data_IF_955101563394
#
_entry.id   IF_955101563394
#
_cell.length_a   1.000
_cell.length_b   1.000
_cell.length_c   1.000
_cell.angle_alpha   90.00
_cell.angle_beta   90.00
_cell.angle_gamma   90.00
#
_symmetry.space_group_name_H-M   'P 1'
#
loop_
_entity.id
_entity.type
_entity.pdbx_description
1 polymer ?
#
# COMPACT_ATOMS: atom_id res chain seq x y z
N UNK A 1 -5.83 21.83 -19.91
CA UNK A 1 -4.66 20.47 -19.84
C UNK A 1 -3.48 20.99 -18.21
N UNK A 2 -2.99 21.86 -18.37
CA UNK A 2 -2.36 22.53 -17.63
C UNK A 2 -2.23 22.40 -16.28
N UNK A 3 -3.78 23.03 -15.77
CA UNK A 3 -4.47 22.98 -14.62
C UNK A 3 -4.78 21.73 -13.94
N UNK A 4 -5.27 20.76 -14.71
CA UNK A 4 -5.09 19.29 -14.36
C UNK A 4 -4.12 18.39 -14.10
N UNK A 5 -2.71 19.00 -14.74
CA UNK A 5 -1.79 18.36 -14.26
C UNK A 5 -0.89 19.01 -13.19
N UNK A 6 -1.29 20.02 -12.68
CA UNK A 6 -0.84 20.84 -11.15
C UNK A 6 -1.43 20.27 -10.55
N UNK A 7 -2.98 19.61 -10.31
CA UNK A 7 -3.75 19.22 -9.20
C UNK A 7 -3.18 17.60 -9.25
N UNK A 8 -3.15 16.73 -10.77
CA UNK A 8 -2.67 15.46 -10.62
C UNK A 8 -1.57 15.34 -9.58
N UNK A 9 -0.04 16.66 -9.51
CA UNK A 9 1.04 16.42 -9.47
C UNK A 9 1.00 16.90 -7.22
N UNK A 10 -0.61 17.92 -7.07
CA UNK A 10 -0.39 17.98 -5.88
C UNK A 10 -0.90 16.67 -5.22
N UNK A 11 -1.70 16.00 -5.82
CA UNK A 11 -2.16 14.56 -4.77
C UNK A 11 -1.73 13.52 -4.58
N UNK A 12 -0.20 13.45 -6.08
CA UNK A 12 0.87 12.98 -5.95
C UNK A 12 1.89 13.01 -4.55
N UNK A 13 1.83 14.35 -4.34
CA UNK A 13 3.23 14.74 -3.56
C UNK A 13 2.22 14.36 -1.92
N UNK A 14 1.05 14.47 -2.12
CA UNK A 14 0.29 13.79 -0.89
C UNK A 14 0.43 12.79 -0.53
N UNK A 15 0.00 12.06 -1.31
CA UNK A 15 -0.09 10.19 -1.53
C UNK A 15 1.48 10.34 -0.76
N UNK A 16 2.79 10.90 -1.28
CA UNK A 16 3.84 10.18 -1.25
C UNK A 16 3.83 10.52 0.60
N UNK A 17 4.02 11.55 0.62
CA UNK A 17 4.00 12.54 2.24
C UNK A 17 3.10 11.37 3.03
N UNK A 18 1.94 10.98 2.44
CA UNK A 18 1.08 10.19 3.44
C UNK A 18 1.82 8.53 3.10
N UNK A 19 2.69 8.07 2.72
CA UNK A 19 2.93 7.18 2.57
C UNK A 19 4.86 7.07 3.85
N UNK A 20 5.20 8.20 3.16
CA UNK A 20 6.12 8.45 4.16
C UNK A 20 5.87 8.36 5.41
N UNK A 21 4.80 9.45 6.10
CA UNK A 21 4.21 9.28 7.38
C UNK A 21 4.13 8.05 8.34
N UNK A 22 3.41 6.84 7.61
CA UNK A 22 3.11 5.25 7.36
C UNK A 22 4.74 4.85 8.06
N UNK A 23 5.51 5.02 7.41
CA UNK A 23 6.98 4.28 6.99
C UNK A 23 7.81 4.62 8.18
N UNK A 24 7.09 5.94 8.60
CA UNK A 24 7.67 6.01 10.36
C UNK A 24 7.32 5.88 11.39
N UNK A 25 5.83 5.58 11.23
CA UNK A 25 5.06 5.63 12.25
C UNK A 25 5.22 3.90 12.29
N UNK A 26 5.79 3.18 11.73
CA UNK A 26 5.95 2.03 11.31
C UNK A 26 7.40 1.40 12.56
N UNK A 27 8.38 2.13 12.20
CA UNK A 27 9.41 2.29 13.09
C UNK A 27 9.16 2.14 14.84
N UNK A 28 8.23 2.84 15.35
CA UNK A 28 7.51 3.32 16.33
C UNK A 28 6.52 2.19 17.27
N UNK A 29 6.18 1.34 15.78
CA UNK A 29 5.41 0.36 16.78
C UNK A 29 6.11 -0.82 16.81
N UNK A 30 5.79 -1.19 17.98
CA UNK A 30 6.53 -2.44 18.81
C UNK A 30 5.82 -3.29 19.08
N UNK A 31 4.87 -3.89 17.72
CA UNK A 31 4.25 -4.68 16.90
C UNK A 31 5.06 -5.51 16.27
N UNK A 32 4.60 -6.44 15.95
CA UNK A 32 5.28 -7.67 14.70
C UNK A 32 4.76 -7.08 13.26
N UNK A 33 5.50 -6.76 12.48
CA UNK A 33 5.69 -6.33 11.12
C UNK A 33 4.57 -6.84 10.26
N UNK A 34 4.00 -8.22 11.14
CA UNK A 34 2.66 -9.06 10.16
C UNK A 34 1.69 -8.59 10.27
N UNK A 35 1.27 -7.63 11.59
CA UNK A 35 0.48 -7.18 11.90
C UNK A 35 0.02 -5.37 11.91
N UNK A 36 1.23 -5.04 11.73
CA UNK A 36 0.97 -3.98 11.16
C UNK A 36 0.51 -3.87 9.84
N UNK A 37 0.74 -4.61 8.76
CA UNK A 37 0.64 -5.38 7.50
C UNK A 37 -0.55 -5.25 6.97
N UNK A 38 -1.09 -6.30 8.22
CA UNK A 38 -2.63 -6.75 8.20
C UNK A 38 -3.68 -5.92 8.51
N UNK A 39 -3.22 -4.85 9.58
CA UNK A 39 -4.04 -3.95 9.92
C UNK A 39 -4.45 -3.27 8.65
N UNK A 40 -3.24 -2.67 8.11
CA UNK A 40 -3.34 -1.96 6.92
C UNK A 40 -4.06 -2.43 5.98
N UNK A 41 -3.95 -3.24 5.83
CA UNK A 41 -4.67 -4.08 4.34
C UNK A 41 -6.11 -4.40 4.85
N UNK A 42 -6.41 -4.39 6.08
CA UNK A 42 -7.78 -4.62 6.02
C UNK A 42 -8.42 -3.40 6.54
N UNK A 43 -7.82 -2.17 6.88
CA UNK A 43 -8.12 -0.87 6.99
C UNK A 43 -8.26 -0.18 5.46
N UNK A 44 -7.65 -0.71 4.80
CA UNK A 44 -7.82 -0.10 3.35
C UNK A 44 -8.86 -0.79 2.56
N UNK A 45 -8.84 -2.11 2.70
CA UNK A 45 -10.12 -2.83 2.33
C UNK A 45 -11.46 -2.57 2.77
N UNK A 46 -11.90 -1.74 3.80
CA UNK A 46 -12.86 -1.79 4.06
C UNK A 46 -12.89 0.08 3.34
N UNK A 47 -11.90 0.65 3.20
CA UNK A 47 -12.09 2.25 2.39
C UNK A 47 -12.46 1.79 1.62
N UNK A 48 -11.47 0.79 0.23
CA UNK A 48 -11.83 0.87 -0.79
C UNK A 48 -13.61 0.06 -1.06
N UNK A 49 -13.61 -1.08 -0.64
CA UNK A 49 -14.70 -1.33 -0.69
C UNK A 49 -16.25 -0.10 -0.48
N UNK A 50 -16.06 0.56 0.68
CA UNK A 50 -16.84 1.66 0.72
C UNK A 50 -16.88 2.53 -0.37
N UNK A 51 -15.73 3.43 -0.91
CA UNK A 51 -15.75 4.15 -1.97
C UNK A 51 -16.22 2.88 -3.12
N UNK A 52 -16.39 1.67 -3.09
CA UNK A 52 -16.21 0.93 -4.59
C UNK A 52 -17.79 0.96 -4.29
N UNK A 53 -18.81 0.69 -3.54
CA UNK A 53 -20.25 0.66 -3.04
C UNK A 53 -20.65 1.98 -3.60
N UNK A 54 -20.14 3.44 -2.70
CA UNK A 54 -20.42 4.62 -3.04
C UNK A 54 -20.89 4.71 -4.63
N UNK A 55 -19.30 4.59 -5.34
CA UNK A 55 -19.75 5.14 -6.87
C UNK A 55 -20.52 3.68 -7.45
N UNK A 56 -21.14 3.14 -7.02
CA UNK A 56 -21.88 1.54 -7.47
C UNK A 56 -21.18 0.70 -8.80
N UNK A 57 -19.81 1.06 -8.51
CA UNK A 57 -18.93 0.28 -8.91
C UNK A 57 -19.07 -1.35 -9.21
N UNK A 58 -19.30 -2.12 -10.35
CA UNK A 58 -19.63 -3.44 -10.24
C UNK A 58 -18.21 -4.28 -10.04
N UNK A 59 -18.15 -4.88 -8.46
CA UNK A 59 -16.87 -5.38 -8.06
C UNK A 59 -17.61 -6.89 -8.77
N UNK A 60 -18.04 -7.53 -9.15
CA UNK A 60 -18.28 -8.76 -9.82
C UNK A 60 -17.15 -9.15 -10.96
N UNK A 61 -16.25 -10.36 -10.32
CA UNK A 61 -14.96 -11.07 -11.19
C UNK A 61 -15.72 -11.31 -12.75
N UNK A 62 -15.55 -11.30 -13.65
CA UNK A 62 -15.95 -12.21 -14.74
C UNK A 62 -15.43 -13.72 -15.07
N UNK A 63 -13.83 -13.99 -14.33
CA UNK A 63 -13.40 -14.97 -14.80
C UNK A 63 -12.55 -15.47 -13.77
N UNK A 64 -12.94 -17.19 -13.50
CA UNK A 64 -12.15 -17.57 -12.38
C UNK A 64 -10.63 -17.46 -12.55
N UNK A 65 -9.87 -16.73 -13.47
CA UNK A 65 -8.50 -16.59 -13.37
C UNK A 65 -8.30 -15.22 -13.05
N UNK A 66 -9.21 -14.57 -12.84
CA UNK A 66 -9.21 -12.92 -12.56
C UNK A 66 -9.06 -13.07 -10.75
N UNK A 67 -9.58 -13.86 -10.60
CA UNK A 67 -9.54 -14.29 -8.41
C UNK A 67 -8.44 -15.00 -8.40
N UNK A 68 -8.33 -16.02 -9.40
CA UNK A 68 -6.57 -16.19 -8.87
C UNK A 68 -5.47 -15.42 -9.22
N UNK A 69 -5.53 -14.61 -9.94
CA UNK A 69 -5.01 -13.47 -10.25
C UNK A 69 -4.56 -12.34 -9.03
N UNK A 70 -5.89 -12.29 -8.63
CA UNK A 70 -6.03 -11.38 -7.51
C UNK A 70 -5.31 -12.13 -6.43
N UNK A 71 -5.80 -13.34 -5.93
CA UNK A 71 -5.39 -13.88 -4.57
C UNK A 71 -3.72 -14.29 -4.90
N UNK A 72 -3.32 -14.26 -6.44
CA UNK A 72 -1.47 -14.45 -5.95
C UNK A 72 -1.07 -13.04 -6.08
N UNK A 73 -1.48 -12.26 -6.75
CA UNK A 73 -0.95 -10.48 -6.33
C UNK A 73 -0.98 -9.89 -4.93
N UNK A 74 -2.24 -10.67 -4.22
CA UNK A 74 -2.36 -10.42 -3.02
C UNK A 74 -1.45 -10.69 -1.91
N UNK A 75 -0.85 -12.54 -2.32
CA UNK A 75 -0.05 -12.90 -1.57
C UNK A 75 1.47 -12.59 -1.62
N UNK A 76 1.57 -12.02 -2.96
CA UNK A 76 2.61 -11.52 -3.27
C UNK A 76 2.88 -10.19 -2.77
N UNK A 77 2.39 -9.15 -2.63
CA UNK A 77 2.05 -7.58 -2.37
C UNK A 77 2.07 -8.00 -0.51
N UNK A 78 1.60 -8.92 0.39
CA UNK A 78 1.49 -9.36 1.84
C UNK A 78 3.06 -9.80 2.09
N UNK A 79 3.42 -10.23 1.17
CA UNK A 79 4.99 -10.58 1.54
C UNK A 79 5.93 -9.74 1.23
N UNK A 80 6.09 -8.70 0.50
CA UNK A 80 6.46 -7.67 0.19
C UNK A 80 6.06 -6.64 0.96
N UNK A 81 5.37 -6.19 1.80
CA UNK A 81 4.60 -5.20 2.94
C UNK A 81 5.01 -5.92 4.08
N UNK A 82 5.13 -6.63 4.23
CA UNK A 82 5.51 -7.78 5.41
C UNK A 82 7.64 -7.49 5.33
N UNK A 83 8.18 -7.65 4.94
CA UNK A 83 9.02 -7.83 4.56
C UNK A 83 9.73 -6.69 4.58
N UNK A 84 9.11 -5.41 4.00
CA UNK A 84 9.42 -3.91 4.04
C UNK A 84 9.34 -3.29 5.34
N UNK A 85 7.76 -3.71 6.34
CA UNK A 85 8.50 -3.29 7.54
C UNK A 85 8.76 -4.07 8.72
N UNK A 86 9.15 -5.27 8.35
CA UNK A 86 10.71 -5.82 8.77
C UNK A 86 11.77 -5.46 8.83
N UNK A 87 11.92 -4.83 7.58
CA UNK A 87 13.21 -3.70 7.23
C UNK A 87 13.54 -2.63 7.74
N UNK A 88 12.31 -2.35 7.89
CA UNK A 88 12.48 -0.92 8.96
C UNK A 88 12.12 -1.15 10.16
N UNK A 89 11.81 -2.23 10.66
CA UNK A 89 11.61 -2.51 12.34
C UNK A 89 13.47 -3.15 12.74
N UNK A 90 13.90 -3.79 12.36
CA UNK A 90 15.94 -4.25 12.38
C UNK A 90 16.52 -3.29 11.52
N UNK A 91 16.24 -2.35 11.37
CA UNK A 91 17.54 -1.45 10.73
C UNK A 91 16.84 -0.11 10.80
N UNK A 92 16.54 0.31 9.47
CA UNK A 92 16.39 2.26 9.96
C UNK A 92 14.95 2.29 8.71
N UNK A 93 14.55 3.19 9.04
CA UNK A 93 13.25 3.94 8.04
C UNK A 93 14.45 4.17 6.68
N UNK A 94 15.06 4.79 6.96
CA UNK A 94 16.22 5.38 5.55
C UNK A 94 16.74 4.11 4.79
N UNK A 95 17.14 2.78 5.50
CA UNK A 95 17.65 1.62 4.44
C UNK A 95 16.17 1.10 4.50
N UNK A 96 14.94 1.08 4.25
CA UNK A 96 13.90 0.60 3.97
C UNK A 96 13.60 1.55 3.02
N UNK A 97 13.67 2.38 2.87
CA UNK A 97 12.92 3.41 1.61
C UNK A 97 13.65 3.13 0.80
N UNK A 98 15.28 3.47 0.89
CA UNK A 98 16.12 3.51 -0.15
C UNK A 98 16.10 1.94 -0.88
N UNK A 99 15.81 1.02 -0.07
CA UNK A 99 15.81 -0.45 -0.94
C UNK A 99 14.55 -0.58 -1.50
N UNK A 100 13.30 0.25 -0.97
CA UNK A 100 12.26 0.21 -1.79
C UNK A 100 12.14 1.17 -2.76
N UNK A 101 12.99 2.29 -3.13
CA UNK A 101 13.26 2.81 -4.36
C UNK A 101 14.21 2.43 -5.21
N UNK A 102 14.87 1.75 -5.34
CA UNK A 102 15.40 0.30 -5.91
C UNK A 102 14.32 -0.03 -7.05
N UNK A 103 12.97 -0.79 -6.43
CA UNK A 103 12.21 -1.63 -7.12
C UNK A 103 12.22 -1.65 -8.25
N UNK A 104 11.89 0.13 -8.99
CA UNK A 104 11.94 0.29 -10.94
C UNK A 104 13.19 0.06 -11.51
N UNK A 105 13.90 -0.31 -10.50
CA UNK A 105 15.53 -0.37 -11.46
C UNK A 105 15.86 -1.95 -12.38
#
# INVERSE_FOLDING_TARGET
MEQNNRKNILYLHIAVMLFSISGVVGQFVEIPSVLVAMGRVICSSIILFTIAKVKKSNLALESKKDYLLIIGAGMVLAAHWTTFFQSIQVSTVAIGTITFSTFPL
#
